data_IF_221945595146
#
_entry.id   IF_221945595146
#
_cell.length_a   1.000
_cell.length_b   1.000
_cell.length_c   1.000
_cell.angle_alpha   90.00
_cell.angle_beta   90.00
_cell.angle_gamma   90.00
#
_symmetry.space_group_name_H-M   'P 1'
#
loop_
_entity.id
_entity.type
_entity.pdbx_description
1 polymer ?
#
# COMPACT_ATOMS: atom_id res chain seq x y z
N UNK A 1 -38.73 5.97 45.45
CA UNK A 1 -37.53 5.62 44.40
C UNK A 1 -37.56 4.56 43.66
N UNK A 2 -38.31 4.11 42.80
CA UNK A 2 -38.78 3.27 41.40
C UNK A 2 -38.64 4.47 40.42
N UNK A 3 -39.19 5.67 40.67
CA UNK A 3 -39.24 6.71 39.24
C UNK A 3 -37.68 7.29 38.90
N UNK A 4 -36.74 7.17 39.77
CA UNK A 4 -35.75 7.69 40.04
C UNK A 4 -34.53 6.69 39.18
N UNK A 5 -34.92 5.41 39.60
CA UNK A 5 -33.67 4.17 39.01
C UNK A 5 -34.36 4.22 37.55
N UNK A 6 -35.55 4.28 37.32
CA UNK A 6 -35.50 4.43 35.65
C UNK A 6 -35.82 4.99 35.11
N UNK A 7 -35.14 6.58 35.45
CA UNK A 7 -34.77 7.93 34.89
C UNK A 7 -33.21 7.54 34.53
N UNK A 8 -32.75 7.11 35.77
CA UNK A 8 -31.31 6.63 35.37
C UNK A 8 -30.76 5.46 34.45
N UNK A 9 -31.93 4.27 34.76
CA UNK A 9 -31.82 3.06 33.27
C UNK A 9 -31.96 3.73 32.41
N UNK A 10 -32.58 4.69 32.40
CA UNK A 10 -33.19 5.33 30.46
C UNK A 10 -32.11 6.32 30.07
N UNK A 11 -31.61 6.77 30.99
CA UNK A 11 -30.39 7.78 30.65
C UNK A 11 -29.11 6.54 30.33
N UNK A 12 -29.08 6.09 30.98
CA UNK A 12 -27.81 4.68 30.59
C UNK A 12 -28.04 4.10 29.20
N UNK A 13 -29.24 3.70 29.02
CA UNK A 13 -29.52 2.96 28.04
C UNK A 13 -29.21 4.08 26.79
N UNK A 14 -29.46 5.22 26.81
CA UNK A 14 -29.50 6.50 26.19
C UNK A 14 -27.63 6.40 25.53
N UNK A 15 -26.73 6.49 26.79
CA UNK A 15 -25.74 6.97 26.78
C UNK A 15 -25.10 4.88 26.04
N UNK A 16 -25.64 4.62 25.87
CA UNK A 16 -25.21 2.53 25.64
C UNK A 16 -25.45 2.88 24.09
N UNK A 17 -26.93 3.36 23.64
CA UNK A 17 -27.14 3.62 22.21
C UNK A 17 -26.12 4.92 21.13
N UNK A 18 -25.80 5.68 22.17
CA UNK A 18 -25.19 6.91 21.72
C UNK A 18 -23.50 6.16 21.36
N UNK A 19 -22.90 5.59 22.19
CA UNK A 19 -22.03 4.86 22.07
C UNK A 19 -21.91 3.72 20.86
N UNK A 20 -22.83 3.03 20.53
CA UNK A 20 -22.71 2.00 19.61
C UNK A 20 -22.71 2.55 18.35
N UNK A 21 -23.65 3.51 18.38
CA UNK A 21 -24.10 4.81 17.26
C UNK A 21 -22.41 5.22 16.80
N UNK A 22 -21.85 5.97 18.15
CA UNK A 22 -20.33 6.34 17.58
C UNK A 22 -19.51 5.61 16.62
N UNK A 23 -19.40 4.17 17.65
CA UNK A 23 -18.82 3.51 17.26
C UNK A 23 -18.83 2.81 15.84
N UNK A 24 -20.10 2.37 15.29
CA UNK A 24 -20.10 2.00 13.92
C UNK A 24 -20.75 3.11 12.91
N UNK A 25 -20.34 4.55 13.37
CA UNK A 25 -20.79 5.76 12.53
C UNK A 25 -19.24 6.13 11.80
N UNK A 26 -19.09 5.51 10.72
CA UNK A 26 -18.17 5.34 9.37
C UNK A 26 -17.89 7.09 9.36
N UNK A 27 -16.13 7.70 9.25
CA UNK A 27 -15.67 8.44 9.38
C UNK A 27 -15.01 8.71 7.68
N UNK A 28 -14.61 9.21 6.96
CA UNK A 28 -14.19 9.12 5.69
C UNK A 28 -12.44 9.33 6.34
N UNK A 29 -11.73 8.10 6.19
CA UNK A 29 -10.21 8.61 7.52
C UNK A 29 -9.99 7.50 7.69
N UNK A 30 -8.55 7.18 8.05
CA UNK A 30 -7.82 6.14 8.92
C UNK A 30 -7.57 6.71 10.22
N UNK A 31 -7.36 6.40 11.46
CA UNK A 31 -6.86 6.30 12.22
C UNK A 31 -5.30 5.33 12.49
N UNK A 32 -3.85 6.65 12.99
CA UNK A 32 -2.89 5.72 12.94
C UNK A 32 -2.21 5.88 14.29
N UNK A 33 -1.87 5.10 13.92
CA UNK A 33 -1.25 4.71 16.04
C UNK A 33 0.45 4.07 15.81
N UNK A 34 1.17 4.29 16.67
CA UNK A 34 2.35 3.74 16.74
C UNK A 34 2.15 1.92 16.68
N UNK A 35 3.09 1.96 15.51
CA UNK A 35 3.11 0.17 15.24
C UNK A 35 4.55 -0.66 16.47
N UNK A 36 5.00 -1.58 16.35
CA UNK A 36 5.90 -2.29 16.43
C UNK A 36 6.96 -1.96 16.22
N UNK A 37 8.39 -2.45 17.11
CA UNK A 37 9.40 -2.09 16.39
C UNK A 37 9.90 -3.65 16.47
N UNK A 38 10.12 -4.44 15.62
CA UNK A 38 10.19 -5.91 15.08
C UNK A 38 11.16 -6.31 14.83
N UNK A 39 12.58 -7.12 15.23
CA UNK A 39 13.74 -7.81 14.89
C UNK A 39 13.54 -7.98 13.54
N UNK A 40 14.67 -7.38 12.81
CA UNK A 40 14.72 -7.48 11.23
C UNK A 40 15.32 -9.12 11.08
N UNK A 41 15.28 -9.52 12.26
CA UNK A 41 16.21 -11.40 11.86
C UNK A 41 15.33 -12.54 11.74
N UNK A 42 13.88 -11.67 11.86
CA UNK A 42 12.58 -13.02 12.25
C UNK A 42 12.23 -13.17 10.62
N UNK A 43 12.20 -12.00 9.72
CA UNK A 43 12.12 -11.86 8.58
C UNK A 43 12.90 -11.88 7.37
N UNK A 44 14.37 -12.36 8.01
CA UNK A 44 15.56 -12.65 6.92
C UNK A 44 15.87 -14.04 7.38
N UNK A 45 16.18 -14.53 6.51
CA UNK A 45 16.48 -16.26 6.63
C UNK A 45 17.43 -16.28 5.32
N UNK A 46 18.75 -17.02 5.71
CA UNK A 46 19.86 -17.88 4.31
C UNK A 46 19.78 -18.83 5.15
N UNK A 47 19.70 -20.00 4.08
CA UNK A 47 19.29 -21.60 4.12
C UNK A 47 18.84 -21.81 5.27
N UNK A 48 17.54 -21.19 5.49
CA UNK A 48 16.85 -21.43 7.09
C UNK A 48 17.24 -20.87 8.51
N UNK A 49 18.69 -20.59 8.45
CA UNK A 49 19.05 -19.36 9.28
C UNK A 49 19.14 -18.17 9.89
N UNK A 50 18.80 -18.06 10.76
CA UNK A 50 18.63 -16.33 11.32
C UNK A 50 20.11 -16.09 11.41
N UNK A 51 19.94 -15.01 11.29
CA UNK A 51 21.41 -13.93 12.03
C UNK A 51 21.49 -14.14 13.20
N UNK A 52 22.28 -14.78 13.85
CA UNK A 52 22.66 -14.72 15.63
C UNK A 52 24.01 -13.46 15.81
N UNK A 53 24.24 -12.53 15.17
CA UNK A 53 25.28 -12.18 15.42
C UNK A 53 25.14 -10.95 16.89
N UNK A 54 25.99 -10.16 17.55
CA UNK A 54 25.92 -9.25 18.08
C UNK A 54 25.00 -7.76 17.77
N UNK A 55 24.36 -7.38 18.03
CA UNK A 55 23.27 -6.41 16.97
C UNK A 55 22.28 -7.20 17.00
N UNK A 56 20.92 -5.55 16.36
CA UNK A 56 19.65 -6.69 15.90
C UNK A 56 19.95 -5.21 14.86
N UNK A 57 19.30 -5.15 13.85
CA UNK A 57 18.09 -4.00 13.07
C UNK A 57 16.84 -4.69 13.34
N UNK A 58 15.91 -3.05 13.15
CA UNK A 58 14.54 -3.23 13.66
C UNK A 58 13.66 -2.85 12.39
N UNK A 59 12.56 -3.39 12.16
CA UNK A 59 11.77 -2.37 11.42
C UNK A 59 10.61 -2.02 12.43
N UNK A 60 10.34 -0.60 11.89
CA UNK A 60 8.98 0.25 12.69
C UNK A 60 8.44 0.11 11.82
N UNK A 61 7.04 -0.14 12.39
CA UNK A 61 5.62 -0.11 11.76
C UNK A 61 4.57 1.19 12.17
N UNK A 62 3.61 1.31 11.73
CA UNK A 62 2.47 2.14 11.76
C UNK A 62 1.42 1.44 11.50
N UNK A 63 0.62 1.34 12.45
CA UNK A 63 -0.98 1.04 12.08
C UNK A 63 -2.03 1.61 11.86
N UNK A 64 -2.48 1.15 10.67
CA UNK A 64 -3.46 1.80 9.85
C UNK A 64 -4.90 1.66 9.60
N UNK A 65 -5.76 2.01 10.64
CA UNK A 65 -7.13 1.46 10.81
C UNK A 65 -8.31 2.38 10.31
N UNK A 66 -9.47 1.87 9.66
CA UNK A 66 -10.69 3.18 8.91
C UNK A 66 -10.90 3.53 10.26
N UNK A 67 -11.08 4.60 9.97
CA UNK A 67 -11.77 5.64 11.28
C UNK A 67 -13.08 5.57 11.42
N UNK A 68 -13.54 5.56 12.51
CA UNK A 68 -15.22 5.56 13.32
C UNK A 68 -15.04 6.80 14.27
N UNK A 69 -16.45 7.25 14.73
CA UNK A 69 -17.05 8.15 15.30
C UNK A 69 -15.73 8.17 16.84
N UNK A 70 -16.10 7.10 17.44
CA UNK A 70 -15.18 6.77 18.41
C UNK A 70 -13.27 6.65 18.48
N UNK A 71 -13.06 5.87 17.47
CA UNK A 71 -11.72 6.49 16.93
C UNK A 71 -11.34 8.02 16.82
N UNK A 72 -12.14 8.79 16.21
CA UNK A 72 -11.59 9.89 15.77
C UNK A 72 -11.81 10.53 16.95
N UNK A 73 -12.58 10.76 18.25
CA UNK A 73 -12.77 11.38 19.59
C UNK A 73 -11.39 10.95 19.98
N UNK A 74 -10.92 9.60 19.66
CA UNK A 74 -9.69 9.46 20.51
C UNK A 74 -8.52 10.34 20.15
N UNK A 75 -8.18 10.40 19.09
CA UNK A 75 -7.39 11.22 18.35
C UNK A 75 -7.17 12.76 19.05
N UNK A 76 -8.04 13.45 19.25
CA UNK A 76 -8.29 14.83 20.11
C UNK A 76 -7.66 14.24 21.93
N UNK A 77 -7.48 13.25 22.15
CA UNK A 77 -6.99 13.24 23.64
C UNK A 77 -5.73 12.51 23.83
N UNK A 78 -5.73 11.33 22.47
CA UNK A 78 -4.48 10.91 22.93
C UNK A 78 -3.29 11.29 21.95
N UNK A 79 -2.21 11.83 22.19
CA UNK A 79 -1.23 12.31 21.68
C UNK A 79 -0.30 11.35 20.27
N UNK A 80 -0.37 10.16 20.73
CA UNK A 80 0.24 8.90 19.73
C UNK A 80 -0.82 8.24 18.63
N UNK A 81 -2.42 8.98 18.38
CA UNK A 81 -3.24 8.74 17.74
C UNK A 81 -3.08 9.85 16.39
N UNK A 82 -3.03 9.67 15.54
CA UNK A 82 -3.38 10.96 14.39
C UNK A 82 -4.68 9.91 13.63
N UNK A 83 -5.41 11.27 12.92
CA UNK A 83 -6.41 11.16 11.60
C UNK A 83 -6.19 11.73 10.55
N UNK A 84 -6.06 10.76 9.43
CA UNK A 84 -5.68 10.94 8.38
C UNK A 84 -6.77 10.60 7.28
N UNK A 85 -7.03 11.89 6.51
CA UNK A 85 -8.29 11.49 5.40
C UNK A 85 -8.09 10.52 4.40
N UNK A 86 -9.08 9.67 3.69
CA UNK A 86 -8.49 8.76 2.86
C UNK A 86 -8.10 8.87 1.80
N UNK A 87 -8.82 10.32 1.36
CA UNK A 87 -7.72 10.96 -0.04
C UNK A 87 -5.95 10.94 -0.04
N UNK A 88 -5.76 11.82 1.48
CA UNK A 88 -4.15 11.75 2.06
C UNK A 88 -3.54 10.63 1.82
N UNK A 89 -4.37 9.62 2.15
CA UNK A 89 -3.29 8.48 2.78
C UNK A 89 -3.54 7.48 1.43
N UNK A 90 -4.67 7.75 0.23
CA UNK A 90 -4.77 6.49 -1.06
C UNK A 90 -4.47 7.26 -1.65
N UNK A 91 -4.29 8.80 -1.35
CA UNK A 91 -4.08 9.50 -3.02
C UNK A 91 -4.88 9.80 -3.99
N UNK A 92 -6.33 9.47 -3.24
CA UNK A 92 -7.70 9.80 -3.90
C UNK A 92 -7.80 8.25 -4.01
N UNK A 93 -7.11 7.07 -4.53
CA UNK A 93 -7.71 5.74 -5.02
C UNK A 93 -8.35 4.66 -4.12
N UNK A 94 -8.97 3.78 -4.46
CA UNK A 94 -9.81 3.28 -3.54
C UNK A 94 -8.88 2.65 -2.68
N UNK A 95 -9.10 1.90 -1.88
CA UNK A 95 -8.60 1.24 -0.32
C UNK A 95 -7.73 -0.24 -1.50
N UNK A 96 -8.51 -0.73 -1.86
CA UNK A 96 -8.07 -1.99 -3.13
C UNK A 96 -6.81 -1.04 -4.12
N UNK A 97 -7.04 -0.10 -4.01
CA UNK A 97 -5.83 0.00 -5.20
C UNK A 97 -4.74 0.31 -4.69
N UNK A 98 -5.09 1.26 -3.63
CA UNK A 98 -3.85 1.13 -2.22
C UNK A 98 -3.32 0.19 -2.27
N UNK A 99 -3.79 -0.88 -1.60
CA UNK A 99 -3.18 -1.82 -1.28
C UNK A 99 -1.98 -2.28 -2.32
N UNK A 100 -2.46 -2.68 -3.09
CA UNK A 100 -2.18 -3.33 -4.20
C UNK A 100 -0.74 -2.45 -4.48
N UNK A 101 -0.75 -1.06 -4.52
CA UNK A 101 1.04 -0.16 -4.69
C UNK A 101 1.44 -0.56 -3.59
N UNK A 102 1.32 -0.56 -2.05
CA UNK A 102 1.68 -0.93 -1.08
C UNK A 102 2.33 -2.51 -0.92
N UNK A 103 1.74 -3.52 -1.50
CA UNK A 103 2.22 -4.88 -1.66
C UNK A 103 3.43 -4.35 -2.90
N UNK A 104 2.98 -3.81 -3.93
CA UNK A 104 4.30 -3.76 -4.89
C UNK A 104 5.73 -2.75 -3.89
N UNK A 105 5.23 -1.75 -4.09
CA UNK A 105 7.00 -1.24 -2.75
C UNK A 105 7.22 -2.15 -2.05
N UNK A 106 6.62 -3.22 -1.45
CA UNK A 106 7.20 -4.09 -0.41
C UNK A 106 7.74 -4.67 -1.13
N UNK A 107 7.47 -5.81 -1.70
CA UNK A 107 7.76 -6.66 -3.31
C UNK A 107 9.02 -6.21 -3.84
N UNK A 108 9.07 -4.73 -4.33
CA UNK A 108 10.11 -4.22 -4.94
C UNK A 108 11.52 -3.80 -3.97
N UNK A 109 11.19 -3.68 -2.64
CA UNK A 109 12.09 -2.88 -1.80
C UNK A 109 12.91 -4.69 -1.31
N UNK A 110 11.83 -5.62 -0.88
CA UNK A 110 12.89 -6.89 -0.71
C UNK A 110 13.64 -7.26 -2.07
N UNK A 111 13.17 -7.06 -2.89
CA UNK A 111 13.90 -8.01 -4.24
C UNK A 111 15.20 -6.58 -4.52
N UNK A 112 14.87 -5.48 -4.28
CA UNK A 112 15.99 -4.57 -3.96
C UNK A 112 17.26 -4.84 -2.84
N UNK A 113 16.96 -4.92 -1.89
CA UNK A 113 17.44 -5.83 -0.83
C UNK A 113 18.11 -6.98 -1.37
N UNK A 114 17.73 -7.67 -1.81
CA UNK A 114 18.42 -8.96 -2.07
C UNK A 114 19.11 -8.91 -2.85
N UNK A 115 18.99 -7.91 -3.97
CA UNK A 115 20.06 -7.68 -4.87
C UNK A 115 21.05 -7.17 -4.54
N UNK A 116 21.21 -5.99 -3.48
CA UNK A 116 22.38 -6.14 -2.84
C UNK A 116 23.22 -6.93 -1.87
N UNK A 117 22.62 -7.58 -1.15
CA UNK A 117 22.99 -8.62 -0.36
C UNK A 117 23.69 -9.35 -1.19
N UNK A 118 23.31 -9.64 -2.04
CA UNK A 118 24.01 -11.19 -3.09
C UNK A 118 25.37 -10.22 -2.96
N UNK A 119 25.13 -9.16 -3.77
CA UNK A 119 26.15 -8.02 -4.23
C UNK A 119 27.16 -8.31 -3.50
N UNK A 120 26.87 -7.79 -2.51
CA UNK A 120 27.98 -7.29 -1.12
C UNK A 120 28.78 -8.75 -0.82
N UNK A 121 27.97 -9.93 -0.68
CA UNK A 121 28.54 -11.24 -0.17
C UNK A 121 29.44 -12.04 -1.61
N UNK A 122 29.53 -10.98 -2.39
CA UNK A 122 30.03 -11.43 -4.67
C UNK A 122 29.32 -13.49 -4.58
N UNK A 123 27.97 -13.44 -3.98
CA UNK A 123 27.17 -14.09 -4.49
C UNK A 123 26.41 -14.07 -5.69
N UNK A 124 26.79 -14.94 -6.70
CA UNK A 124 25.58 -14.63 -8.36
C UNK A 124 24.18 -14.52 -7.87
N UNK A 125 23.47 -13.40 -8.99
CA UNK A 125 22.55 -13.42 -8.71
C UNK A 125 21.87 -13.35 -9.84
N UNK A 126 20.77 -13.94 -10.45
CA UNK A 126 19.99 -13.36 -11.47
C UNK A 126 18.85 -12.50 -11.63
N UNK A 127 18.47 -11.24 -12.53
CA UNK A 127 17.40 -10.18 -12.05
C UNK A 127 16.82 -10.47 -13.40
N UNK A 128 15.49 -10.80 -13.49
CA UNK A 128 14.62 -10.83 -14.67
C UNK A 128 13.90 -9.61 -14.28
N UNK A 129 13.90 -8.54 -15.39
CA UNK A 129 13.05 -7.42 -15.53
C UNK A 129 11.94 -8.22 -16.10
N UNK A 130 10.51 -7.80 -15.19
CA UNK A 130 8.98 -8.40 -15.90
C UNK A 130 8.62 -6.97 -16.79
N UNK A 131 8.65 -5.69 -15.96
CA UNK A 131 8.26 -4.70 -17.06
C UNK A 131 7.76 -3.23 -16.01
N UNK A 132 7.19 -2.60 -16.38
CA UNK A 132 6.58 -1.51 -15.94
C UNK A 132 5.45 -1.77 -15.12
N UNK A 133 5.35 -1.43 -13.67
CA UNK A 133 3.90 -1.63 -12.97
C UNK A 133 3.75 -0.19 -12.66
N UNK A 134 2.26 0.21 -13.01
CA UNK A 134 1.61 1.86 -13.19
C UNK A 134 1.49 1.68 -11.76
N UNK A 135 1.75 2.56 -11.32
CA UNK A 135 1.61 3.14 -10.21
C UNK A 135 0.24 4.62 -10.12
N UNK A 136 0.05 4.85 -10.98
CA UNK A 136 -0.68 6.07 -11.24
C UNK A 136 -1.33 6.00 -12.78
N UNK A 137 -2.60 6.29 -12.78
CA UNK A 137 -2.67 6.84 -14.19
C UNK A 137 -3.57 8.12 -14.14
N UNK A 138 -3.27 9.17 -14.82
CA UNK A 138 -4.24 10.38 -14.71
C UNK A 138 -5.30 10.53 -15.54
N UNK A 139 -6.33 11.20 -14.95
CA UNK A 139 -7.02 11.67 -15.40
C UNK A 139 -7.58 12.01 -16.56
N UNK A 140 -6.38 12.59 -17.83
CA UNK A 140 -6.27 12.82 -18.97
C UNK A 140 -5.55 12.06 -19.58
N UNK A 141 -5.19 10.80 -19.04
CA UNK A 141 -4.88 9.81 -19.91
C UNK A 141 -5.50 9.08 -20.90
N UNK A 142 -4.68 8.72 -22.15
CA UNK A 142 -5.87 8.36 -23.32
C UNK A 142 -5.77 6.44 -22.77
N UNK A 143 -5.17 6.04 -22.29
CA UNK A 143 -5.15 4.59 -21.85
C UNK A 143 -5.80 4.65 -20.48
N UNK A 144 -6.57 5.43 -19.80
CA UNK A 144 -7.61 5.62 -18.33
C UNK A 144 -8.46 4.17 -18.53
N UNK A 145 -9.03 4.04 -19.87
CA UNK A 145 -10.16 3.19 -20.33
C UNK A 145 -9.79 1.77 -20.34
N UNK A 146 -8.51 1.22 -20.49
CA UNK A 146 -7.82 0.18 -21.01
C UNK A 146 -6.50 -0.21 -19.90
N UNK A 147 -5.96 0.66 -19.34
CA UNK A 147 -4.71 0.30 -18.47
C UNK A 147 -4.62 0.84 -16.85
N UNK A 148 -4.94 0.17 -16.08
CA UNK A 148 -5.48 0.24 -14.54
C UNK A 148 -4.06 0.45 -14.02
N UNK A 149 -4.22 0.78 -12.53
CA UNK A 149 -3.48 0.69 -11.39
C UNK A 149 -2.94 -0.43 -11.12
N UNK A 150 -1.90 -0.97 -10.99
CA UNK A 150 -1.68 -2.74 -10.70
C UNK A 150 -1.29 -3.02 -11.81
N UNK A 151 -1.57 -3.01 -13.22
CA UNK A 151 -1.10 -3.86 -14.24
C UNK A 151 0.55 -3.38 -14.50
N UNK A 152 1.13 -4.69 -14.97
CA UNK A 152 2.57 -4.48 -15.43
C UNK A 152 2.81 -4.59 -17.00
N UNK A 153 3.15 -3.47 -17.03
CA UNK A 153 3.42 -3.38 -18.62
C UNK A 153 4.83 -3.95 -19.10
N UNK A 154 5.12 -4.78 -20.04
CA UNK A 154 4.95 -6.26 -20.71
C UNK A 154 6.38 -5.56 -21.67
N UNK A 155 5.20 -4.97 -23.03
CA UNK A 155 5.76 -4.49 -23.88
C UNK A 155 5.28 -3.66 -24.78
N UNK A 156 5.73 -3.13 -25.77
CA UNK A 156 4.77 -1.71 -26.32
C UNK A 156 5.26 -1.79 -27.86
N UNK A 157 4.29 -2.15 -28.67
CA UNK A 157 4.51 -2.32 -30.08
C UNK A 157 5.54 -3.61 -30.13
N UNK A 158 5.05 -5.05 -29.85
CA UNK A 158 5.74 -5.99 -29.18
C UNK A 158 7.28 -5.75 -28.82
N UNK A 159 7.96 -4.54 -28.08
CA UNK A 159 8.99 -4.53 -27.87
C UNK A 159 9.04 -4.83 -26.68
N UNK A 160 9.69 -5.41 -26.07
CA UNK A 160 10.09 -6.26 -24.37
C UNK A 160 11.56 -5.13 -24.37
N UNK A 161 11.21 -4.95 -22.96
CA UNK A 161 12.63 -3.71 -22.56
C UNK A 161 13.48 -4.66 -21.30
N UNK A 162 14.52 -4.51 -21.53
CA UNK A 162 15.98 -4.99 -20.05
C UNK A 162 15.31 -3.93 -18.93
N UNK A 163 15.16 -2.98 -18.88
CA UNK A 163 15.00 -1.94 -17.63
C UNK A 163 14.28 -0.87 -17.63
N UNK A 164 13.65 0.01 -16.88
CA UNK A 164 12.40 1.13 -17.35
C UNK A 164 13.32 1.99 -18.01
N UNK A 165 14.34 2.50 -18.06
CA UNK A 165 15.23 3.60 -18.76
C UNK A 165 15.34 3.49 -20.25
N UNK A 166 15.13 2.31 -20.94
CA UNK A 166 14.84 1.69 -22.02
C UNK A 166 13.58 1.62 -22.62
N UNK A 167 12.65 1.61 -21.73
CA UNK A 167 11.35 1.68 -21.57
C UNK A 167 10.95 3.44 -22.16
N UNK A 168 11.52 3.97 -20.97
CA UNK A 168 11.52 5.51 -20.72
C UNK A 168 11.85 6.30 -22.15
N UNK A 169 13.36 6.13 -22.90
CA UNK A 169 13.79 6.03 -24.15
C UNK A 169 13.31 5.70 -25.28
N UNK A 170 12.64 4.57 -25.38
CA UNK A 170 11.52 4.15 -26.20
C UNK A 170 10.60 5.27 -26.88
N UNK A 171 9.84 5.47 -25.68
CA UNK A 171 8.59 6.21 -26.03
C UNK A 171 9.39 7.67 -26.12
N UNK A 172 10.51 8.25 -25.71
CA UNK A 172 10.47 9.65 -25.50
C UNK A 172 11.08 9.81 -27.44
N UNK A 173 11.39 8.52 -27.99
CA UNK A 173 11.72 9.00 -29.27
C UNK A 173 10.56 8.78 -30.35
N UNK A 174 9.28 8.17 -29.69
CA UNK A 174 8.44 8.45 -30.92
C UNK A 174 7.58 9.92 -31.36
N UNK A 175 7.05 10.03 -32.14
CA UNK A 175 5.84 11.05 -32.23
C UNK A 175 5.05 11.39 -31.13
N UNK A 176 4.66 11.97 -30.79
CA UNK A 176 3.52 12.78 -30.34
C UNK A 176 2.48 12.28 -31.29
N UNK A 177 1.18 11.64 -30.21
CA UNK A 177 -0.04 11.44 -30.65
C UNK A 177 -0.35 10.12 -31.45
N UNK A 178 0.65 9.30 -31.67
CA UNK A 178 0.96 8.17 -32.05
C UNK A 178 0.56 7.25 -31.25
N UNK A 179 -0.27 5.82 -32.08
CA UNK A 179 -0.93 4.75 -31.35
C UNK A 179 -0.27 3.83 -30.97
N UNK A 180 -0.14 3.23 -29.81
CA UNK A 180 1.04 2.00 -29.53
C UNK A 180 0.17 1.01 -29.26
N UNK A 181 0.76 -0.28 -29.54
CA UNK A 181 0.26 -0.73 -28.81
C UNK A 181 0.51 -1.28 -27.03
N UNK A 182 0.14 -1.69 -26.43
CA UNK A 182 0.47 -1.84 -24.97
C UNK A 182 0.22 -3.08 -24.90
N UNK A 183 1.29 -4.67 -24.46
CA UNK A 183 1.02 -5.32 -23.55
C UNK A 183 1.34 -5.24 -21.90
N UNK A 184 0.42 -5.98 -21.70
CA UNK A 184 0.11 -5.79 -20.15
C UNK A 184 -0.11 -7.54 -19.29
N UNK A 185 0.47 -7.11 -18.22
CA UNK A 185 -0.09 -8.24 -17.29
C UNK A 185 -1.62 -7.83 -16.31
N UNK A 186 -2.18 -8.06 -16.23
CA UNK A 186 -3.64 -7.97 -14.73
C UNK A 186 -3.77 -9.28 -13.82
N UNK A 187 -3.33 -9.05 -12.78
CA UNK A 187 -3.56 -9.60 -11.97
C UNK A 187 -3.19 -11.51 -12.41
N UNK A 188 -2.02 -11.39 -13.16
CA UNK A 188 -0.52 -12.41 -13.76
C UNK A 188 -1.56 -12.61 -15.07
N UNK A 189 -2.82 -11.89 -16.03
CA UNK A 189 -3.28 -12.55 -17.27
C UNK A 189 -2.80 -11.77 -17.65
N UNK A 190 -2.00 -12.35 -19.33
CA UNK A 190 -2.09 -11.33 -20.27
C UNK A 190 -2.95 -10.86 -20.68
N UNK A 191 -3.07 -9.25 -20.86
CA UNK A 191 -3.56 -8.67 -21.85
C UNK A 191 -2.89 -7.47 -22.95
N UNK A 192 -4.09 -7.29 -23.79
CA UNK A 192 -3.22 -5.85 -24.59
C UNK A 192 -4.37 -5.28 -25.23
N UNK A 193 -3.96 -3.63 -25.05
CA UNK A 193 -4.66 -2.85 -25.70
C UNK A 193 -4.00 -1.59 -26.81
#
# INVERSE_FOLDING_TARGET
>A
MRKKSKIIAAIAAVFVVIGIGGLLWPIDGYIEAPGQADNLAQFVKIDGKTDNSKGRYNITSVYLSKANGLGYLQTLINPHLSFAKTADVTGGESSAVFAKVQNFYMQSAIASAEQVAFKKANQPITTTYQGIYVLNVTKDSHFKKSIQVGDTITAIDEHHFENADRFIKYLANKPKDIRVQIDYLRDGKAGNT
#
